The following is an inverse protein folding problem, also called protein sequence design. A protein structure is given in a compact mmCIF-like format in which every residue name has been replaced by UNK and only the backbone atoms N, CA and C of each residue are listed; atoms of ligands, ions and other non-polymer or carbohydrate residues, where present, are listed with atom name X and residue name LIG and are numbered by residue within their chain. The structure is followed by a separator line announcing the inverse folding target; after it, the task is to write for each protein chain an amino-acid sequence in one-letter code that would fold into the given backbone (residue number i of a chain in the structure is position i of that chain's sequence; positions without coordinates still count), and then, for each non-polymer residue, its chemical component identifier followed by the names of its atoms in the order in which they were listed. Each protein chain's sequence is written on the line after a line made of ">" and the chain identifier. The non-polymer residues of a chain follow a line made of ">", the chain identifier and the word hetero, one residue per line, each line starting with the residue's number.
data_IF_445112596148
#
_entry.id   IF_445112596148
#
_cell.length_a   1.000
_cell.length_b   1.000
_cell.length_c   1.000
_cell.angle_alpha   90.00
_cell.angle_beta   90.00
_cell.angle_gamma   90.00
#
_symmetry.space_group_name_H-M   'P 1'
#
loop_
_entity.id
_entity.type
_entity.pdbx_description
1 polymer ?
#
# COMPACT_ATOMS: atom_id res chain seq x y z
N UNK A 1 20.49 15.25 -13.13
CA UNK A 1 19.00 15.32 -13.39
C UNK A 1 19.58 16.32 -15.21
N UNK A 2 20.06 17.69 -14.78
CA UNK A 2 19.90 18.22 -16.34
C UNK A 2 20.79 17.55 -17.53
N UNK A 3 21.97 16.34 -17.08
CA UNK A 3 22.75 16.01 -17.96
C UNK A 3 22.60 15.22 -18.65
N UNK A 4 21.51 14.39 -18.01
CA UNK A 4 20.99 13.14 -18.61
C UNK A 4 19.37 13.36 -19.60
N UNK A 5 19.01 14.47 -19.59
CA UNK A 5 17.66 14.96 -20.08
C UNK A 5 16.34 14.78 -18.98
N UNK A 6 16.29 13.93 -17.77
CA UNK A 6 15.76 13.54 -17.19
C UNK A 6 14.67 15.07 -16.82
N UNK A 7 13.64 14.90 -17.27
CA UNK A 7 12.20 16.15 -16.75
C UNK A 7 11.38 15.23 -15.55
N UNK A 8 11.01 15.79 -14.49
CA UNK A 8 10.41 15.36 -13.59
C UNK A 8 8.95 15.80 -13.76
N UNK A 9 7.96 14.43 -14.26
CA UNK A 9 6.88 13.82 -14.37
C UNK A 9 6.03 14.39 -12.85
N UNK A 10 5.81 15.77 -13.36
CA UNK A 10 4.69 16.34 -11.39
C UNK A 10 3.93 15.49 -11.76
N UNK A 11 3.44 15.13 -10.55
CA UNK A 11 2.29 14.62 -10.31
C UNK A 11 1.14 15.41 -10.51
N UNK A 12 -0.37 14.94 -11.09
CA UNK A 12 -1.09 15.90 -11.33
C UNK A 12 -2.40 15.13 -10.06
N UNK A 13 -2.92 16.67 -9.31
CA UNK A 13 -3.72 16.25 -8.05
C UNK A 13 -4.99 15.62 -8.76
N UNK A 14 -5.31 14.90 -7.92
CA UNK A 14 -6.62 13.89 -8.52
C UNK A 14 -7.90 14.61 -7.74
N UNK A 15 -9.42 14.87 -8.70
CA UNK A 15 -10.24 14.83 -7.44
C UNK A 15 -10.46 14.69 -6.72
N UNK A 16 -10.82 15.78 -5.57
CA UNK A 16 -11.31 14.97 -4.43
C UNK A 16 -12.84 14.37 -4.55
N UNK A 17 -12.21 13.69 -4.40
CA UNK A 17 -14.01 12.29 -4.89
C UNK A 17 -14.70 12.40 -2.86
N UNK A 18 -13.73 12.60 -2.11
CA UNK A 18 -14.24 12.65 -0.80
C UNK A 18 -14.35 13.82 0.27
N UNK A 19 -15.47 14.38 0.09
CA UNK A 19 -15.45 15.80 1.60
C UNK A 19 -15.63 15.03 2.28
N UNK A 20 -15.06 14.75 3.55
CA UNK A 20 -15.45 14.55 4.86
C UNK A 20 -16.07 15.23 5.57
N UNK A 21 -16.89 15.45 6.25
CA UNK A 21 -17.61 16.11 7.30
C UNK A 21 -16.78 16.55 8.44
N UNK A 22 -16.86 17.33 9.01
CA UNK A 22 -15.94 17.76 10.06
C UNK A 22 -16.63 16.94 11.60
N UNK A 23 -18.12 17.13 11.48
CA UNK A 23 -18.38 16.45 12.59
C UNK A 23 -18.29 15.04 12.62
N UNK A 24 -17.39 14.06 11.23
CA UNK A 24 -17.44 12.98 11.46
C UNK A 24 -16.34 12.52 12.85
N UNK A 25 -16.57 11.48 13.61
CA UNK A 25 -15.74 11.28 14.08
C UNK A 25 -14.36 10.21 14.04
N UNK A 26 -13.03 10.83 14.06
CA UNK A 26 -11.41 10.27 13.09
C UNK A 26 -11.78 8.71 13.84
N UNK A 27 -11.68 7.64 12.99
CA UNK A 27 -10.71 6.19 13.52
C UNK A 27 -10.04 6.16 14.18
N UNK A 28 -9.80 5.78 14.92
CA UNK A 28 -8.67 5.46 15.38
C UNK A 28 -8.04 5.08 14.82
N UNK A 29 -6.32 5.24 14.75
CA UNK A 29 -4.94 4.35 14.52
C UNK A 29 -4.45 3.12 15.31
N UNK A 30 -5.44 1.87 15.28
CA UNK A 30 -5.12 0.62 15.93
C UNK A 30 -3.80 0.51 15.61
N UNK A 31 -3.28 0.27 14.29
CA UNK A 31 -2.11 -0.33 14.00
C UNK A 31 -0.87 0.19 14.11
N UNK A 32 -1.07 1.80 14.06
CA UNK A 32 0.44 2.53 14.21
C UNK A 32 1.27 2.04 13.57
N UNK A 33 1.29 1.70 12.63
CA UNK A 33 2.41 1.66 11.52
C UNK A 33 3.46 0.54 12.30
N UNK A 34 3.33 -0.43 12.82
CA UNK A 34 3.92 -1.57 13.49
C UNK A 34 3.39 -2.68 12.42
N UNK A 35 4.41 -3.14 11.93
CA UNK A 35 4.01 -4.23 11.14
C UNK A 35 4.70 -5.43 11.87
N UNK A 36 5.40 -5.18 12.14
CA UNK A 36 6.33 -6.64 12.84
C UNK A 36 5.34 -6.44 14.80
N UNK A 37 4.85 -7.76 14.91
CA UNK A 37 3.79 -8.24 15.73
C UNK A 37 4.48 -9.37 16.42
N UNK A 38 4.54 -8.97 17.83
CA UNK A 38 4.97 -10.24 18.58
C UNK A 38 3.97 -11.69 18.68
N UNK A 39 2.95 -11.51 18.15
CA UNK A 39 2.14 -13.19 17.92
C UNK A 39 1.43 -12.76 16.41
N UNK A 40 1.31 -13.65 16.22
CA UNK A 40 0.52 -14.17 15.27
C UNK A 40 -1.26 -14.09 15.37
N UNK A 41 -1.83 -13.58 14.64
CA UNK A 41 -3.31 -13.08 14.53
C UNK A 41 -3.28 -11.95 15.07
N UNK A 42 -3.23 -11.13 14.98
CA UNK A 42 -3.37 -9.85 16.19
C UNK A 42 -3.84 -8.76 14.46
N UNK A 43 -3.57 -8.99 13.45
CA UNK A 43 -4.14 -7.91 12.64
C UNK A 43 -3.65 -8.94 11.10
N UNK A 44 -4.90 -8.50 10.25
CA UNK A 44 -4.47 -9.30 8.57
C UNK A 44 -4.95 -8.03 8.07
N UNK A 45 -4.58 -7.99 6.95
CA UNK A 45 -3.90 -7.23 5.76
C UNK A 45 -4.79 -8.02 4.79
N UNK A 46 -5.49 -7.34 4.00
CA UNK A 46 -6.19 -7.76 2.56
C UNK A 46 -6.92 -6.97 1.54
N UNK A 47 -6.72 -7.80 0.82
CA UNK A 47 -7.28 -7.20 -0.53
C UNK A 47 -8.59 -7.51 -1.38
N UNK A 48 -9.52 -6.97 -2.01
CA UNK A 48 -10.51 -7.85 -2.89
C UNK A 48 -10.19 -6.99 -4.65
N UNK A 49 -10.15 -7.58 -5.23
CA UNK A 49 -9.81 -7.49 -6.54
C UNK A 49 -10.77 -8.23 -7.86
N UNK A 50 -11.63 -7.02 -8.32
CA UNK A 50 -12.53 -7.60 -9.22
C UNK A 50 -11.68 -7.92 -10.34
N UNK A 51 -12.22 -9.54 -11.31
CA UNK A 51 -11.20 -10.24 -11.89
C UNK A 51 -12.43 -10.30 -13.34
N UNK A 52 -12.23 -9.25 -14.67
CA UNK A 52 -12.84 -9.93 -15.26
C UNK A 52 -12.58 -10.96 -16.56
N UNK A 53 -14.16 -12.18 -16.39
CA UNK A 53 -14.02 -13.10 -17.35
C UNK A 53 -14.75 -13.38 -18.76
N UNK A 54 -14.41 -14.07 -19.33
CA UNK A 54 -15.44 -14.41 -20.11
C UNK A 54 -16.76 -14.99 -19.99
N UNK A 55 -16.89 -15.47 -18.90
CA UNK A 55 -18.15 -15.74 -18.15
C UNK A 55 -18.82 -14.38 -16.73
N UNK A 56 -18.02 -13.53 -17.05
CA UNK A 56 -18.70 -12.64 -15.76
C UNK A 56 -17.61 -11.56 -15.00
N UNK A 57 -17.87 -11.56 -13.60
CA UNK A 57 -17.14 -10.97 -12.69
C UNK A 57 -16.70 -11.86 -11.80
N UNK A 58 -15.14 -12.46 -11.68
CA UNK A 58 -15.32 -12.87 -10.26
C UNK A 58 -14.68 -11.96 -9.37
N UNK A 59 -14.70 -12.24 -7.94
CA UNK A 59 -14.01 -11.68 -6.78
C UNK A 59 -13.01 -12.29 -6.50
N UNK A 60 -11.67 -11.94 -6.75
CA UNK A 60 -10.91 -12.58 -5.47
C UNK A 60 -10.64 -11.81 -4.07
N UNK A 61 -10.20 -12.61 -3.35
CA UNK A 61 -9.49 -12.21 -1.90
C UNK A 61 -8.46 -12.64 -1.66
N UNK A 62 -7.48 -11.67 -1.12
CA UNK A 62 -6.36 -11.55 -0.76
C UNK A 62 -6.18 -11.58 0.61
N UNK A 63 -5.80 -12.87 1.71
CA UNK A 63 -5.08 -12.10 2.93
C UNK A 63 -3.76 -12.53 3.48
N UNK A 64 -3.02 -11.35 4.20
CA UNK A 64 -1.82 -11.52 4.62
C UNK A 64 -2.12 -11.67 6.21
N UNK A 65 -1.60 -12.57 6.66
CA UNK A 65 -1.34 -12.71 8.04
C UNK A 65 -0.40 -11.72 8.78
N UNK A 66 0.78 -12.05 8.11
CA UNK A 66 2.05 -11.41 8.49
C UNK A 66 2.98 -10.49 7.70
N UNK A 67 2.73 -9.27 8.39
CA UNK A 67 3.92 -8.57 7.42
C UNK A 67 4.83 -8.34 7.98
N UNK A 68 6.33 -8.84 7.63
CA UNK A 68 7.48 -8.84 8.13
C UNK A 68 8.30 -7.61 7.35
N UNK A 69 8.60 -6.68 7.81
CA UNK A 69 9.93 -5.37 7.71
C UNK A 69 11.06 -6.11 7.72
N UNK A 70 11.55 -6.39 7.02
CA UNK A 70 13.04 -6.93 6.87
C UNK A 70 13.87 -5.70 6.77
N UNK A 71 14.95 -5.23 7.51
CA UNK A 71 16.10 -4.82 6.93
C UNK A 71 16.72 -4.90 5.62
N UNK A 72 17.11 -3.94 4.84
CA UNK A 72 18.01 -4.15 3.93
C UNK A 72 19.63 -4.10 4.42
N UNK A 73 20.29 -5.48 4.70
CA UNK A 73 20.81 -5.68 4.65
C UNK A 73 22.67 -5.21 3.59
N UNK A 74 23.29 -4.19 3.64
CA UNK A 74 24.06 -4.06 2.90
C UNK A 74 24.31 -4.61 1.86
N UNK A 75 23.60 -5.25 0.60
CA UNK A 75 24.19 -5.66 -0.37
C UNK A 75 25.11 -4.01 -1.18
N UNK A 76 26.54 -4.42 -0.99
CA UNK A 76 27.22 -3.63 -1.94
C UNK A 76 27.03 -3.78 -3.55
N UNK A 77 25.94 -3.35 -4.29
CA UNK A 77 25.16 -3.06 -5.19
C UNK A 77 26.48 -2.47 -6.42
N UNK A 78 27.48 -2.86 -6.86
CA UNK A 78 28.38 -2.30 -7.39
C UNK A 78 27.97 -2.56 -8.98
N UNK A 79 27.35 -1.38 -9.17
CA UNK A 79 27.26 -1.18 -10.53
C UNK A 79 28.23 -1.41 -11.50
N UNK A 80 29.04 -1.83 -12.13
CA UNK A 80 29.72 -2.19 -12.60
C UNK A 80 29.09 -2.31 -14.26
#
# INVERSE_FOLDING_TARGET
>A
MKLLGLKEKQRVAYKVTTMRKHSHAIADNLLKRKFNRDRSNQAWAGDITYLRTHQGWMILFLSIERIKILPLENSNISLR
#
